data_IF_002518672925
#
_entry.id   IF_002518672925
#
_cell.length_a   1.000
_cell.length_b   1.000
_cell.length_c   1.000
_cell.angle_alpha   90.00
_cell.angle_beta   90.00
_cell.angle_gamma   90.00
#
_symmetry.space_group_name_H-M   'P 1'
#
loop_
_entity.id
_entity.type
_entity.pdbx_description
1 polymer ?
#
# COMPACT_ATOMS: atom_id res chain seq x y z
N UNK A 1 -2.14 1.27 18.34
CA UNK A 1 -3.71 0.61 18.34
C UNK A 1 -2.98 -1.23 17.93
N UNK A 2 -3.30 -2.19 18.25
CA UNK A 2 -3.19 -3.31 17.94
C UNK A 2 -2.89 -3.99 16.89
N UNK A 3 -1.81 -3.75 15.93
CA UNK A 3 -2.19 -4.20 14.64
C UNK A 3 -2.24 -5.97 14.44
N UNK A 4 -2.05 -6.96 15.20
CA UNK A 4 -2.41 -8.85 15.19
C UNK A 4 -4.08 -8.45 15.42
N UNK A 5 -4.94 -7.73 16.33
CA UNK A 5 -6.04 -7.66 16.67
C UNK A 5 -7.10 -6.93 15.63
N UNK A 6 -6.42 -6.01 14.75
CA UNK A 6 -7.18 -5.80 13.55
C UNK A 6 -6.93 -6.47 12.40
N UNK A 7 -5.98 -7.46 12.00
CA UNK A 7 -5.78 -8.31 10.62
C UNK A 7 -4.81 -9.04 10.88
N UNK A 8 -5.94 -9.92 11.74
CA UNK A 8 -5.54 -11.47 12.75
C UNK A 8 -5.40 -12.46 11.25
N UNK A 9 -5.83 -12.13 10.22
CA UNK A 9 -5.88 -13.09 9.04
C UNK A 9 -4.01 -12.83 8.58
N UNK A 10 -3.68 -11.40 8.19
CA UNK A 10 -2.02 -10.79 7.69
C UNK A 10 -1.41 -11.70 9.06
N UNK A 11 -1.55 -11.64 10.43
CA UNK A 11 -1.12 -11.82 11.55
C UNK A 11 -0.53 -13.09 11.55
N UNK A 12 -1.86 -14.12 11.22
CA UNK A 12 -1.74 -15.49 11.59
C UNK A 12 -0.52 -16.31 10.30
N UNK A 13 -0.05 -15.66 9.10
CA UNK A 13 0.39 -16.02 8.20
C UNK A 13 2.00 -15.45 8.59
N UNK A 14 2.14 -14.17 9.15
CA UNK A 14 3.56 -14.00 9.47
C UNK A 14 4.41 -14.68 10.33
N UNK A 15 5.57 -14.91 9.99
CA UNK A 15 6.61 -15.86 10.63
C UNK A 15 7.12 -14.96 11.65
N UNK A 16 6.94 -13.69 12.02
CA UNK A 16 7.24 -13.23 12.77
C UNK A 16 6.19 -12.38 13.12
N UNK A 17 6.04 -11.97 14.35
CA UNK A 17 4.77 -11.20 15.12
C UNK A 17 5.03 -10.21 15.52
N UNK A 18 5.90 -9.90 15.67
CA UNK A 18 6.89 -8.54 16.28
C UNK A 18 6.86 -7.35 15.06
N UNK A 19 6.25 -7.56 13.97
CA UNK A 19 7.05 -6.25 13.01
C UNK A 19 5.45 -5.27 13.41
N UNK A 20 5.89 -3.98 12.99
CA UNK A 20 5.11 -2.85 13.00
C UNK A 20 4.56 -2.56 11.78
N UNK A 21 4.32 -1.62 11.46
CA UNK A 21 3.45 -1.54 10.56
C UNK A 21 4.30 -1.09 9.20
N UNK A 22 5.57 -0.08 9.46
CA UNK A 22 6.57 0.02 7.83
C UNK A 22 7.12 -1.26 7.37
N UNK A 23 6.66 -2.17 8.13
CA UNK A 23 7.29 -3.56 7.78
C UNK A 23 6.12 -4.26 6.79
N UNK A 24 5.43 -3.82 6.99
CA UNK A 24 4.22 -4.40 6.15
C UNK A 24 3.71 -3.88 4.89
N UNK A 25 3.63 -2.32 5.08
CA UNK A 25 3.13 -1.04 4.17
C UNK A 25 3.48 0.04 4.42
N UNK A 26 4.57 1.11 3.26
CA UNK A 26 4.53 1.86 3.19
C UNK A 26 3.72 3.21 2.70
N UNK A 27 3.49 4.30 3.10
CA UNK A 27 2.65 5.23 2.77
C UNK A 27 3.51 6.32 2.78
N UNK A 28 3.22 7.18 1.41
CA UNK A 28 4.73 8.57 2.25
C UNK A 28 4.23 9.01 0.95
N UNK A 29 3.67 11.01 1.72
CA UNK A 29 3.48 11.88 0.78
C UNK A 29 4.56 11.89 -0.44
N UNK A 30 3.80 12.40 -1.68
CA UNK A 30 4.90 12.06 -3.09
C UNK A 30 5.18 13.99 -3.03
N UNK A 31 6.31 14.46 -2.62
CA UNK A 31 6.44 15.83 -2.46
C UNK A 31 7.32 16.12 -3.82
N UNK A 32 6.85 17.37 -4.50
CA UNK A 32 8.48 17.82 -5.54
C UNK A 32 9.48 17.71 -4.97
N UNK A 33 10.27 16.91 -5.58
CA UNK A 33 11.18 16.61 -4.80
C UNK A 33 12.18 17.34 -6.44
N UNK A 34 12.72 18.69 -6.33
CA UNK A 34 13.18 19.52 -7.35
C UNK A 34 14.64 18.90 -7.86
N UNK A 35 15.39 18.20 -7.55
CA UNK A 35 16.50 17.72 -7.73
C UNK A 35 16.47 16.20 -8.15
N UNK A 36 15.01 15.70 -8.17
CA UNK A 36 15.42 14.35 -8.84
C UNK A 36 14.19 14.11 -9.92
N UNK A 37 14.96 14.43 -11.22
CA UNK A 37 15.19 14.27 -12.55
C UNK A 37 14.51 12.77 -13.26
N UNK A 38 14.60 11.88 -11.96
CA UNK A 38 14.45 10.11 -12.05
C UNK A 38 12.97 9.94 -11.77
N UNK A 39 12.14 10.81 -10.44
CA UNK A 39 11.08 10.58 -10.11
C UNK A 39 9.63 9.72 -10.49
N UNK A 40 9.00 8.64 -11.12
CA UNK A 40 8.33 8.33 -11.92
C UNK A 40 7.23 8.77 -11.70
N UNK A 41 6.79 9.36 -10.46
CA UNK A 41 5.42 10.12 -9.99
C UNK A 41 5.35 11.51 -9.82
N UNK A 42 4.58 11.85 -10.90
CA UNK A 42 4.24 12.94 -10.66
C UNK A 42 3.82 13.95 -9.85
N UNK A 43 3.82 14.82 -9.05
CA UNK A 43 3.46 15.26 -7.44
C UNK A 43 2.27 16.23 -7.63
N UNK A 44 1.96 16.88 -8.89
CA UNK A 44 0.46 16.86 -9.17
C UNK A 44 -0.62 16.04 -9.36
N UNK A 45 -0.18 14.82 -9.94
CA UNK A 45 -0.90 13.61 -10.62
C UNK A 45 -1.04 12.32 -9.76
N UNK A 46 -0.16 13.03 -8.63
CA UNK A 46 -0.23 11.49 -6.81
C UNK A 46 0.51 12.23 -6.29
N UNK A 47 -0.23 12.62 -5.53
CA UNK A 47 0.27 12.83 -3.84
C UNK A 47 0.83 11.88 -2.70
N UNK A 48 0.14 11.06 -2.76
CA UNK A 48 0.93 9.70 -2.24
C UNK A 48 1.83 8.79 -2.92
N UNK A 49 2.99 7.81 -2.61
CA UNK A 49 3.80 7.24 -2.77
C UNK A 49 3.22 5.54 -1.59
N UNK A 50 2.88 4.43 -2.40
CA UNK A 50 2.44 3.16 -1.90
C UNK A 50 3.43 2.37 -2.21
N UNK A 51 4.42 1.78 -1.11
CA UNK A 51 4.98 0.43 -1.49
C UNK A 51 4.58 -0.45 -0.71
N UNK A 52 4.36 -1.75 -1.33
CA UNK A 52 4.34 -2.57 -0.09
C UNK A 52 4.86 -3.72 0.12
N UNK A 53 5.82 -4.06 1.29
CA UNK A 53 6.88 -4.40 2.08
C UNK A 53 6.78 -6.05 1.69
N UNK A 54 7.89 -6.40 1.41
CA UNK A 54 8.35 -8.12 1.42
C UNK A 54 7.30 -9.13 2.05
N UNK A 55 6.88 -9.26 2.89
CA UNK A 55 6.32 -10.11 4.03
C UNK A 55 4.54 -9.73 3.76
N UNK A 56 4.29 -8.89 3.27
CA UNK A 56 2.39 -9.15 2.70
C UNK A 56 3.05 -9.78 1.01
N UNK A 57 4.07 -9.45 0.42
CA UNK A 57 4.22 -9.66 -0.62
C UNK A 57 4.47 -11.56 -0.83
N UNK A 58 5.04 -11.66 0.24
CA UNK A 58 5.17 -13.31 0.43
C UNK A 58 3.64 -13.44 1.13
N UNK A 59 2.95 -13.22 1.86
CA UNK A 59 1.68 -13.62 2.19
C UNK A 59 0.56 -13.66 1.24
N UNK A 60 0.77 -13.09 -0.27
CA UNK A 60 -0.33 -13.16 -1.04
C UNK A 60 0.10 -13.59 -2.25
N UNK A 61 1.25 -13.61 -2.57
CA UNK A 61 2.17 -14.22 -3.67
C UNK A 61 1.44 -13.26 -5.16
N UNK A 62 2.03 -13.91 -6.34
CA UNK A 62 2.14 -13.24 -7.40
C UNK A 62 0.20 -12.52 -8.04
N UNK A 63 -0.42 -14.19 -7.90
CA UNK A 63 -2.27 -13.57 -8.13
C UNK A 63 -2.82 -13.08 -7.17
N UNK A 64 -2.36 -13.34 -5.78
CA UNK A 64 -3.40 -12.68 -4.86
C UNK A 64 -2.63 -10.73 -4.90
N UNK A 65 -1.60 -10.15 -5.48
CA UNK A 65 -0.84 -9.09 -5.77
C UNK A 65 -1.78 -8.23 -6.97
N UNK A 66 -2.04 -9.24 -7.50
CA UNK A 66 -2.81 -8.60 -9.18
C UNK A 66 -4.08 -8.32 -8.45
N UNK A 67 -5.05 -9.52 -7.56
CA UNK A 67 -6.18 -9.13 -6.96
C UNK A 67 -6.24 -7.90 -6.40
N UNK A 68 -5.16 -7.89 -5.24
CA UNK A 68 -5.02 -6.69 -4.69
C UNK A 68 -5.56 -5.44 -5.20
N UNK A 69 -4.27 -5.05 -6.51
CA UNK A 69 -4.32 -3.86 -7.33
C UNK A 69 -5.52 -3.94 -7.73
N UNK A 70 -6.17 -5.11 -8.81
CA UNK A 70 -7.33 -4.57 -9.30
C UNK A 70 -8.47 -4.08 -8.28
N UNK A 71 -8.48 -4.28 -7.12
CA UNK A 71 -9.48 -3.67 -6.00
C UNK A 71 -8.72 -2.70 -5.49
N UNK A 72 -7.60 -2.56 -5.62
CA UNK A 72 -7.29 -0.69 -5.41
C UNK A 72 -7.58 0.10 -6.65
N UNK A 73 -7.52 -0.25 -7.48
CA UNK A 73 -7.31 0.55 -8.68
C UNK A 73 -8.86 1.34 -9.25
N UNK A 74 -9.78 0.12 -8.70
CA UNK A 74 -11.57 0.33 -8.83
C UNK A 74 -12.00 1.11 -7.85
N UNK A 75 -11.05 1.29 -6.61
CA UNK A 75 -11.44 2.29 -5.68
C UNK A 75 -12.17 3.64 -5.07
N UNK A 76 -12.96 4.21 -5.36
CA UNK A 76 -13.26 5.26 -5.13
C UNK A 76 -12.44 6.24 -4.06
N UNK A 77 -12.29 5.49 -3.21
CA UNK A 77 -10.90 6.70 -2.82
C UNK A 77 -9.77 7.33 -3.37
N UNK A 78 -9.31 6.57 -4.68
CA UNK A 78 -8.24 7.09 -5.09
C UNK A 78 -8.80 7.86 -7.02
N UNK A 79 -8.68 8.99 -6.56
CA UNK A 79 -8.98 9.94 -7.99
C UNK A 79 -8.42 9.46 -8.79
N UNK A 80 -6.81 9.49 -8.66
CA UNK A 80 -6.02 8.60 -9.72
C UNK A 80 -4.97 7.23 -9.07
N UNK A 81 -4.54 6.29 -10.02
CA UNK A 81 -3.96 5.23 -9.42
C UNK A 81 -3.09 4.56 -10.76
N UNK A 82 -1.65 4.32 -10.50
CA UNK A 82 -0.63 4.30 -11.26
C UNK A 82 0.25 2.96 -10.95
N UNK A 83 0.51 1.98 -11.48
CA UNK A 83 1.18 0.93 -10.87
C UNK A 83 2.76 1.38 -11.93
N UNK A 84 3.39 1.78 -10.79
CA UNK A 84 5.19 1.34 -11.32
C UNK A 84 5.57 -0.01 -11.30
N UNK A 85 5.85 -0.36 -10.17
CA UNK A 85 5.91 -1.52 -10.32
C UNK A 85 4.90 -2.14 -9.38
N UNK A 86 5.59 -3.94 -9.39
CA UNK A 86 3.92 -5.02 -8.48
C UNK A 86 3.61 -4.44 -6.88
N UNK A 87 4.81 -3.69 -6.07
CA UNK A 87 4.91 -3.51 -4.99
C UNK A 87 4.85 -1.36 -4.72
N UNK A 88 5.05 -0.98 -6.00
CA UNK A 88 4.84 0.55 -6.36
C UNK A 88 3.70 0.85 -6.39
N UNK A 89 3.55 2.02 -6.13
CA UNK A 89 1.88 2.19 -6.70
C UNK A 89 1.75 4.06 -6.47
N UNK A 90 1.84 4.72 -7.23
CA UNK A 90 1.28 6.39 -7.00
C UNK A 90 0.03 6.60 -7.26
N UNK A 91 -0.18 7.39 -6.10
CA UNK A 91 -1.99 7.40 -5.80
C UNK A 91 -2.16 8.92 -5.68
N UNK A 92 -3.58 9.29 -6.55
CA UNK A 92 -4.17 10.60 -6.07
C UNK A 92 -5.08 10.46 -4.55
N UNK A 93 -5.13 10.83 -3.59
CA UNK A 93 -6.50 10.76 -2.32
C UNK A 93 -6.61 12.10 -1.63
N UNK A 94 -7.85 12.29 -1.47
CA UNK A 94 -7.94 12.94 -0.20
C UNK A 94 -7.99 12.88 0.89
N UNK A 95 -7.60 10.99 1.46
CA UNK A 95 -7.32 10.70 2.58
C UNK A 95 -5.95 10.92 2.89
N UNK A 96 -5.82 10.86 4.11
CA UNK A 96 -4.71 11.40 4.94
C UNK A 96 -3.65 9.43 4.78
N UNK A 97 -2.66 9.47 4.98
CA UNK A 97 -1.21 8.73 5.03
C UNK A 97 -2.50 7.13 6.06
N UNK A 98 -2.98 7.51 6.86
CA UNK A 98 -3.11 6.35 8.27
C UNK A 98 -4.74 5.95 7.59
N UNK A 99 -5.36 6.79 7.26
CA UNK A 99 -6.34 6.47 6.07
C UNK A 99 -6.61 5.21 5.28
N UNK A 100 -5.39 5.47 4.45
CA UNK A 100 -4.64 5.06 3.12
C UNK A 100 -4.47 3.65 3.59
N UNK A 101 -3.50 3.57 4.34
CA UNK A 101 -2.58 2.43 5.42
C UNK A 101 -3.79 1.68 5.78
N UNK A 102 -4.73 2.35 6.41
CA UNK A 102 -5.75 1.08 7.31
C UNK A 102 -6.96 0.78 5.80
N UNK A 103 -7.41 1.80 4.98
CA UNK A 103 -7.87 0.83 3.38
C UNK A 103 -7.19 -0.04 3.04
N UNK A 104 -5.73 -0.21 2.46
CA UNK A 104 -4.89 -0.83 2.09
C UNK A 104 -5.04 -2.45 2.55
N UNK A 105 -4.68 -2.39 4.12
CA UNK A 105 -3.93 -3.25 5.23
C UNK A 105 -6.11 -3.92 5.30
N UNK A 106 -7.12 -3.37 5.21
CA UNK A 106 -8.35 -4.01 5.53
C UNK A 106 -8.49 -5.28 3.88
N UNK A 107 -8.12 -4.18 2.52
CA UNK A 107 -8.40 -4.87 1.77
C UNK A 107 -7.38 -6.10 1.25
N UNK A 108 -5.80 -6.29 2.10
CA UNK A 108 -5.16 -7.19 2.46
C UNK A 108 -5.62 -8.28 3.15
N UNK A 109 -6.18 -7.67 4.43
CA UNK A 109 -7.16 -8.58 5.38
C UNK A 109 -7.90 -9.63 4.39
N UNK A 110 -8.85 -8.86 3.61
CA UNK A 110 -10.04 -9.71 3.14
C UNK A 110 -9.38 -10.70 2.26
N UNK A 111 -8.25 -10.06 1.84
CA UNK A 111 -8.29 -11.46 0.26
C UNK A 111 -6.77 -12.49 0.90
N UNK A 112 -6.27 -12.41 1.89
CA UNK A 112 -5.25 -12.96 2.91
C UNK A 112 -6.49 -14.63 3.12
#
# INVERSE_FOLDING_TARGET
>A
MNLEEKYPNIFEKLENKELELRHLLNVDENYEDYDSEEYEFDFEEYNFVIYIAEPIQNILGEKKMETLVDSLKDNEAFENFVISEEDLYGVKSALNEGDIVSLILSHIEEIV
#
